data_IF_271099213386
#
_entry.id   IF_271099213386
#
_cell.length_a   1.000
_cell.length_b   1.000
_cell.length_c   1.000
_cell.angle_alpha   90.00
_cell.angle_beta   90.00
_cell.angle_gamma   90.00
#
_symmetry.space_group_name_H-M   'P 1'
#
loop_
_entity.id
_entity.type
_entity.pdbx_description
1 polymer ?
#
# COMPACT_ATOMS: atom_id res chain seq x y z
N UNK A 1 32.89 50.04 -55.36
CA UNK A 1 33.22 50.01 -53.74
C UNK A 1 31.94 48.91 -52.83
N UNK A 2 31.92 47.93 -52.49
CA UNK A 2 31.19 47.21 -51.68
C UNK A 2 31.34 47.40 -50.52
N UNK A 3 30.22 48.08 -49.65
CA UNK A 3 30.11 47.98 -48.51
C UNK A 3 29.98 46.24 -47.55
N UNK A 4 31.23 46.05 -46.67
CA UNK A 4 30.97 44.75 -46.09
C UNK A 4 30.45 45.20 -45.02
N UNK A 5 28.79 44.49 -44.75
CA UNK A 5 28.31 44.90 -43.43
C UNK A 5 28.99 43.43 -42.25
N UNK A 6 29.28 44.09 -41.51
CA UNK A 6 30.29 43.29 -40.34
C UNK A 6 29.10 42.90 -39.29
N UNK A 7 28.81 41.64 -39.14
CA UNK A 7 27.95 41.09 -38.13
C UNK A 7 28.50 41.39 -37.10
N UNK A 8 28.56 42.17 -35.96
CA UNK A 8 28.27 42.26 -34.97
C UNK A 8 28.25 40.86 -34.48
N UNK A 9 29.22 40.26 -33.32
CA UNK A 9 28.99 38.90 -32.36
C UNK A 9 27.91 39.94 -31.13
N UNK A 10 27.01 38.74 -30.66
CA UNK A 10 26.11 38.76 -29.79
C UNK A 10 27.28 39.11 -28.60
N UNK A 11 26.70 40.10 -27.63
CA UNK A 11 27.85 40.12 -26.77
C UNK A 11 28.08 39.27 -25.70
N UNK A 12 28.90 38.66 -25.22
CA UNK A 12 29.59 37.70 -24.39
C UNK A 12 29.36 38.45 -22.84
N UNK A 13 28.93 39.05 -22.30
CA UNK A 13 28.49 39.99 -20.96
C UNK A 13 26.76 39.03 -20.68
N UNK A 14 26.07 39.40 -22.08
CA UNK A 14 24.69 38.81 -21.85
C UNK A 14 24.35 37.66 -21.32
N UNK A 15 25.63 36.75 -22.16
CA UNK A 15 25.41 34.89 -21.99
C UNK A 15 26.21 34.57 -20.72
N UNK A 16 26.85 35.16 -20.21
CA UNK A 16 27.84 35.32 -18.73
C UNK A 16 26.34 35.75 -17.58
N UNK A 17 26.18 36.70 -17.82
CA UNK A 17 24.99 37.38 -16.76
C UNK A 17 23.55 35.78 -16.91
N UNK A 18 23.37 35.48 -18.00
CA UNK A 18 22.64 34.14 -18.08
C UNK A 18 22.66 33.28 -17.53
N UNK A 19 23.59 32.62 -17.55
CA UNK A 19 24.42 31.48 -17.13
C UNK A 19 24.63 32.04 -15.72
N UNK A 20 24.92 32.92 -15.02
CA UNK A 20 25.01 33.16 -13.71
C UNK A 20 23.83 33.19 -12.72
N UNK A 21 22.96 34.07 -13.36
CA UNK A 21 21.71 33.83 -13.04
C UNK A 21 20.79 32.57 -13.06
N UNK A 22 21.16 31.68 -13.91
CA UNK A 22 20.73 29.83 -14.09
C UNK A 22 21.38 29.18 -12.91
N UNK A 23 22.64 29.64 -12.80
CA UNK A 23 23.28 28.96 -11.75
C UNK A 23 22.94 29.59 -10.25
N UNK A 24 22.41 30.60 -10.00
CA UNK A 24 22.09 31.33 -8.97
C UNK A 24 20.91 30.03 -8.36
N UNK A 25 19.79 30.46 -9.46
CA UNK A 25 18.30 29.85 -9.20
C UNK A 25 18.48 28.42 -9.18
N UNK A 26 19.49 27.44 -10.03
CA UNK A 26 20.17 26.06 -9.97
C UNK A 26 20.33 25.83 -8.05
N UNK A 27 21.24 26.52 -7.99
CA UNK A 27 21.84 26.66 -6.52
C UNK A 27 20.92 26.94 -5.24
N UNK A 28 20.05 28.03 -5.51
CA UNK A 28 19.02 27.97 -4.71
C UNK A 28 17.87 26.90 -4.39
N UNK A 29 17.81 26.20 -5.58
CA UNK A 29 16.72 25.14 -5.00
C UNK A 29 17.56 24.24 -5.14
N UNK A 30 18.60 23.90 -5.38
CA UNK A 30 19.64 22.69 -4.52
C UNK A 30 19.39 22.57 -2.71
N UNK A 31 19.89 23.90 -2.35
CA UNK A 31 19.41 24.14 -0.97
C UNK A 31 18.65 24.15 -0.78
N UNK A 32 17.41 24.16 -0.81
CA UNK A 32 15.96 24.25 -0.93
C UNK A 32 15.29 22.39 -0.62
N UNK A 33 16.18 22.01 -1.72
CA UNK A 33 16.03 20.62 -1.57
C UNK A 33 17.05 20.11 -0.41
N UNK A 34 17.80 20.27 -0.28
CA UNK A 34 18.71 19.46 0.90
C UNK A 34 18.06 20.05 2.28
N UNK A 35 17.73 21.04 2.36
CA UNK A 35 17.19 21.68 3.90
C UNK A 35 15.28 20.55 3.65
N UNK A 36 14.85 20.89 2.77
CA UNK A 36 13.66 19.52 2.93
C UNK A 36 13.74 18.58 2.66
N UNK A 37 14.84 17.74 2.15
CA UNK A 37 15.52 16.49 2.57
C UNK A 37 15.96 16.13 4.22
N UNK A 38 16.67 16.87 4.39
CA UNK A 38 17.22 17.19 6.10
C UNK A 38 16.44 16.82 7.05
N UNK A 39 15.20 18.28 6.52
CA UNK A 39 14.11 18.13 7.78
C UNK A 39 12.63 17.01 7.22
N UNK A 40 12.85 16.90 6.72
CA UNK A 40 12.11 15.26 6.09
C UNK A 40 12.66 14.20 6.67
N UNK A 41 14.24 14.11 6.77
CA UNK A 41 14.92 12.91 7.67
C UNK A 41 14.76 13.08 9.10
N UNK A 42 15.09 14.29 9.79
CA UNK A 42 14.70 14.35 10.75
C UNK A 42 13.38 14.32 11.55
N UNK A 43 12.25 14.64 10.86
CA UNK A 43 10.82 14.72 11.28
C UNK A 43 10.52 12.82 11.06
N UNK A 44 10.80 12.37 10.20
CA UNK A 44 10.59 10.88 10.26
C UNK A 44 11.59 9.84 11.22
N UNK A 45 13.02 10.57 11.80
CA UNK A 45 13.34 9.93 12.87
C UNK A 45 12.69 10.51 13.98
N UNK A 46 12.28 11.62 14.40
CA UNK A 46 11.88 12.32 15.69
C UNK A 46 10.47 11.84 15.80
N UNK A 47 9.30 10.97 14.71
CA UNK A 47 8.24 11.12 14.90
C UNK A 47 7.68 9.72 14.29
N UNK A 48 6.36 8.79 14.18
CA UNK A 48 5.88 7.95 13.74
C UNK A 48 5.51 7.93 12.32
N UNK A 49 5.92 8.98 11.74
CA UNK A 49 6.28 9.13 10.40
C UNK A 49 7.01 8.27 9.59
N UNK A 50 6.24 7.60 8.87
CA UNK A 50 6.71 6.66 7.55
C UNK A 50 7.09 7.00 6.30
N UNK A 51 8.30 7.21 6.04
CA UNK A 51 8.73 7.84 4.50
C UNK A 51 7.92 7.04 3.64
N UNK A 52 7.51 7.62 2.41
CA UNK A 52 7.09 6.99 1.44
C UNK A 52 7.82 6.38 0.34
N UNK A 53 9.45 6.32 1.18
CA UNK A 53 10.33 5.75 0.22
C UNK A 53 9.80 4.30 -0.54
N UNK A 54 9.50 3.62 -1.35
CA UNK A 54 9.98 1.89 -1.12
C UNK A 54 11.12 0.94 -1.04
N UNK A 55 10.67 1.12 0.67
CA UNK A 55 11.84 0.52 1.48
C UNK A 55 11.62 -0.89 1.36
N UNK A 56 10.56 -0.73 0.88
CA UNK A 56 9.81 -2.59 1.30
C UNK A 56 9.14 -3.41 0.09
N UNK A 57 9.29 -2.73 -1.55
CA UNK A 57 8.36 -3.38 -2.07
C UNK A 57 9.53 -3.11 -3.30
N UNK A 58 9.72 -4.48 -3.81
CA UNK A 58 10.62 -4.89 -5.04
C UNK A 58 9.51 -5.73 -6.51
N UNK A 59 9.88 -5.58 -7.43
CA UNK A 59 9.26 -6.31 -8.80
C UNK A 59 9.40 -7.71 -8.24
N UNK A 60 8.45 -8.58 -8.33
CA UNK A 60 8.59 -10.05 -8.04
C UNK A 60 7.38 -11.01 -9.29
N UNK A 61 8.48 -11.52 -10.22
CA UNK A 61 8.00 -12.34 -11.28
C UNK A 61 6.53 -12.59 -11.04
N UNK A 62 6.09 -13.15 -10.14
CA UNK A 62 4.98 -14.37 -9.98
C UNK A 62 3.82 -13.09 -9.33
N UNK A 63 4.22 -12.33 -8.20
CA UNK A 63 3.40 -11.47 -7.50
C UNK A 63 3.07 -10.06 -7.68
N UNK A 64 4.10 -9.61 -8.94
CA UNK A 64 4.04 -8.25 -9.45
C UNK A 64 5.35 -8.01 -8.59
N UNK A 65 4.94 -7.69 -7.55
CA UNK A 65 5.76 -6.46 -6.03
C UNK A 65 5.56 -8.05 -4.89
N UNK A 66 6.49 -7.94 -4.34
CA UNK A 66 7.05 -8.65 -2.88
C UNK A 66 7.48 -7.37 -1.90
N UNK A 67 7.90 -7.92 -1.03
CA UNK A 67 8.73 -7.49 0.22
C UNK A 67 10.17 -7.41 0.01
N UNK A 68 11.13 -6.62 0.28
CA UNK A 68 12.22 -6.76 -0.03
C UNK A 68 12.46 -7.30 1.11
N UNK A 69 13.50 -8.31 0.96
CA UNK A 69 13.95 -9.23 2.42
C UNK A 69 15.16 -8.53 2.90
N UNK A 70 15.56 -8.70 4.47
CA UNK A 70 16.26 -7.79 5.35
C UNK A 70 15.87 -6.34 4.92
N UNK A 71 14.86 -5.82 4.54
CA UNK A 71 14.45 -4.39 4.26
C UNK A 71 14.48 -3.78 6.08
N UNK A 72 14.80 -2.85 6.47
CA UNK A 72 15.10 -2.06 7.71
C UNK A 72 14.64 -0.96 7.99
N UNK A 73 13.69 -0.34 8.68
CA UNK A 73 13.18 0.87 9.07
C UNK A 73 12.96 1.25 9.87
N UNK A 74 13.92 2.02 10.64
CA UNK A 74 13.87 2.08 12.41
C UNK A 74 13.31 3.58 12.74
N UNK A 75 12.52 4.07 13.21
CA UNK A 75 12.56 5.89 14.56
C UNK A 75 12.53 5.56 15.46
N UNK A 76 12.45 7.00 16.24
CA UNK A 76 12.34 7.05 17.98
C UNK A 76 10.85 6.18 18.45
N UNK A 77 9.98 6.02 17.47
CA UNK A 77 8.86 5.61 17.80
C UNK A 77 7.68 4.43 17.00
N UNK A 78 8.94 3.69 16.23
CA UNK A 78 8.17 3.06 15.49
C UNK A 78 9.80 1.95 14.83
N UNK A 79 9.35 0.49 14.19
CA UNK A 79 10.05 -0.46 13.74
C UNK A 79 9.67 -1.08 12.51
N UNK A 80 10.16 -1.08 11.67
CA UNK A 80 9.58 -1.85 10.48
C UNK A 80 10.58 -3.36 10.26
N UNK A 81 10.72 -3.94 10.36
CA UNK A 81 11.29 -5.45 9.93
C UNK A 81 10.88 -6.32 9.05
N UNK A 82 11.45 -6.23 7.64
CA UNK A 82 11.46 -7.72 6.62
C UNK A 82 12.33 -8.49 6.86
N UNK A 83 11.85 -9.79 7.58
CA UNK A 83 12.92 -10.83 7.83
C UNK A 83 13.34 -11.58 6.09
N UNK A 84 14.31 -12.45 6.40
CA UNK A 84 14.75 -12.95 5.32
C UNK A 84 14.24 -13.42 4.36
N UNK A 85 12.96 -14.14 4.82
CA UNK A 85 11.81 -14.83 3.89
C UNK A 85 10.86 -13.78 3.11
N UNK A 86 11.20 -12.62 3.63
CA UNK A 86 9.81 -11.13 2.94
C UNK A 86 9.13 -11.16 3.45
N UNK A 87 8.71 -11.86 4.57
CA UNK A 87 7.91 -11.40 5.79
C UNK A 87 8.03 -10.20 6.56
N UNK A 88 6.91 -9.25 7.10
CA UNK A 88 7.12 -8.44 8.11
C UNK A 88 7.46 -8.86 9.61
N UNK A 89 8.29 -8.47 10.20
CA UNK A 89 8.18 -8.47 11.60
C UNK A 89 9.75 -10.10 12.03
N UNK A 90 9.87 -10.97 13.14
CA UNK A 90 10.61 -11.59 13.46
C UNK A 90 11.08 -13.15 12.66
N UNK A 91 11.97 -13.27 12.29
CA UNK A 91 12.72 -14.66 11.94
C UNK A 91 12.08 -15.54 12.22
N UNK A 92 11.65 -16.81 11.79
CA UNK A 92 10.79 -17.81 11.77
C UNK A 92 11.47 -19.16 10.81
N UNK A 93 11.35 -20.21 11.53
CA UNK A 93 12.12 -21.60 10.60
C UNK A 93 10.90 -21.69 9.29
N UNK A 94 11.46 -21.97 8.15
CA UNK A 94 10.65 -22.55 7.17
C UNK A 94 10.03 -23.75 6.98
N UNK A 95 10.78 -25.19 7.65
CA UNK A 95 10.44 -25.96 8.27
C UNK A 95 9.46 -26.02 9.51
N UNK A 96 7.97 -25.66 9.64
CA UNK A 96 7.59 -25.95 11.16
C UNK A 96 7.67 -27.09 12.00
N UNK A 97 7.68 -25.92 13.01
CA UNK A 97 8.60 -26.96 14.36
C UNK A 97 7.45 -27.89 14.96
N UNK A 98 8.19 -28.60 15.68
CA UNK A 98 7.16 -29.79 16.24
C UNK A 98 6.55 -29.30 17.35
N UNK A 99 5.00 -28.98 17.95
CA UNK A 99 4.11 -28.17 18.45
C UNK A 99 3.68 -27.25 18.22
N UNK A 100 4.33 -27.02 16.92
CA UNK A 100 4.11 -24.97 16.57
C UNK A 100 2.67 -25.13 15.82
N UNK A 101 1.52 -24.17 16.27
CA UNK A 101 0.73 -23.98 15.46
C UNK A 101 0.67 -22.63 14.62
N UNK A 102 0.44 -22.59 13.48
CA UNK A 102 1.02 -21.36 12.45
C UNK A 102 -0.15 -21.24 11.93
N UNK A 103 -0.14 -19.45 11.84
CA UNK A 103 -0.91 -18.73 11.62
C UNK A 103 -0.38 -17.62 10.17
N UNK A 104 -0.94 -17.72 8.87
CA UNK A 104 -0.82 -16.81 8.07
C UNK A 104 -1.68 -15.84 8.14
N UNK A 105 -1.62 -14.33 8.06
CA UNK A 105 -2.06 -13.40 8.27
C UNK A 105 -1.99 -12.56 6.86
N UNK A 106 -2.61 -12.72 5.96
CA UNK A 106 -2.96 -12.19 4.36
C UNK A 106 -3.61 -10.63 4.56
N UNK A 107 -3.12 -9.87 3.89
CA UNK A 107 -3.92 -8.49 3.35
C UNK A 107 -3.14 -7.52 2.98
N UNK A 108 -3.73 -6.36 2.98
CA UNK A 108 -2.72 -4.86 2.79
C UNK A 108 -2.13 -4.61 3.38
N UNK A 109 -2.20 -2.95 3.89
CA UNK A 109 -1.66 -2.21 4.46
C UNK A 109 -1.81 -2.26 5.74
N UNK A 110 -3.37 -2.72 5.75
CA UNK A 110 -3.53 -2.90 7.26
C UNK A 110 -3.06 -3.94 7.80
N UNK A 111 -2.99 -5.06 7.34
CA UNK A 111 -2.42 -6.43 7.99
C UNK A 111 -0.88 -6.09 8.06
N UNK A 112 -0.36 -5.20 6.86
CA UNK A 112 1.09 -4.90 7.01
C UNK A 112 1.31 -4.04 8.39
N UNK A 113 0.61 -3.54 8.50
CA UNK A 113 0.58 -2.54 9.61
C UNK A 113 1.51 -1.05 9.42
N UNK A 114 1.24 -0.35 7.90
CA UNK A 114 1.79 0.50 7.41
C UNK A 114 1.30 1.95 8.44
N UNK A 115 0.39 2.04 9.41
CA UNK A 115 0.04 3.79 9.66
C UNK A 115 0.84 3.94 11.29
N UNK A 116 1.18 4.96 11.40
CA UNK A 116 1.67 5.76 12.71
C UNK A 116 1.27 5.33 13.89
N UNK A 117 0.17 4.49 13.87
CA UNK A 117 -0.14 3.55 15.44
C UNK A 117 0.49 2.13 15.37
N UNK A 118 0.95 1.62 14.40
CA UNK A 118 1.14 0.46 14.22
C UNK A 118 2.52 0.29 13.14
N UNK A 119 3.43 1.44 13.07
CA UNK A 119 4.69 1.46 12.67
C UNK A 119 5.31 0.74 13.55
N UNK A 120 5.32 0.33 14.56
CA UNK A 120 6.77 -1.08 15.23
C UNK A 120 5.60 -2.17 14.91
N UNK A 121 6.70 -3.07 14.90
CA UNK A 121 6.50 -4.23 14.43
C UNK A 121 5.39 -5.07 15.51
N UNK A 122 5.77 -5.06 17.09
CA UNK A 122 4.91 -5.46 17.75
C UNK A 122 3.71 -4.91 18.17
N UNK A 123 3.28 -3.80 17.27
CA UNK A 123 1.96 -3.38 17.48
C UNK A 123 1.07 -3.44 16.01
N UNK A 124 1.25 -3.76 15.08
CA UNK A 124 1.15 -4.70 14.19
C UNK A 124 -0.36 -5.83 14.39
N UNK A 125 -1.30 -5.93 14.29
CA UNK A 125 -2.19 -7.05 14.96
C UNK A 125 -1.68 -8.50 14.69
N UNK A 126 -0.79 -8.62 13.68
CA UNK A 126 -0.08 -10.10 13.37
C UNK A 126 0.59 -10.76 15.15
N UNK A 127 1.66 -9.44 15.01
CA UNK A 127 2.22 -9.57 16.29
C UNK A 127 1.57 -9.64 17.75
N UNK A 128 0.47 -8.60 17.83
CA UNK A 128 -0.04 -8.70 19.00
C UNK A 128 -1.05 -9.55 19.32
N UNK A 129 -1.60 -10.67 17.79
CA UNK A 129 -1.78 -11.84 18.04
C UNK A 129 -1.30 -12.73 18.33
N UNK A 130 0.01 -12.91 18.07
CA UNK A 130 0.84 -14.11 18.46
C UNK A 130 0.94 -13.78 19.63
N UNK A 131 1.66 -12.76 20.43
CA UNK A 131 1.68 -12.73 21.88
C UNK A 131 0.59 -13.26 22.74
N UNK A 132 -0.61 -12.71 22.04
CA UNK A 132 -2.07 -12.72 23.18
C UNK A 132 -2.13 -14.15 22.95
N UNK A 133 -1.80 -15.05 22.05
CA UNK A 133 -2.27 -16.54 21.89
C UNK A 133 -1.04 -17.58 22.70
N UNK A 134 0.71 -16.42 22.72
CA UNK A 134 1.46 -17.68 23.47
C UNK A 134 1.04 -17.01 24.74
N UNK A 135 0.63 -16.15 25.70
CA UNK A 135 0.06 -15.98 26.73
C UNK A 135 -0.95 -16.47 27.15
N UNK A 136 -2.34 -16.65 26.35
CA UNK A 136 -2.80 -17.25 26.72
C UNK A 136 -3.37 -19.03 26.69
N UNK A 137 -2.47 -19.31 25.35
CA UNK A 137 -1.83 -20.76 25.82
C UNK A 137 -3.78 -21.36 25.60
N UNK A 138 -4.72 -21.19 24.56
CA UNK A 138 -5.73 -21.48 24.66
C UNK A 138 -5.94 -22.83 23.96
N UNK A 139 -4.93 -23.80 23.73
CA UNK A 139 -4.42 -24.72 23.11
C UNK A 139 -3.56 -25.59 24.11
N UNK A 140 -3.94 -26.33 25.07
CA UNK A 140 -2.91 -27.42 25.59
C UNK A 140 -1.84 -28.39 24.62
N UNK A 141 -2.01 -28.58 23.77
CA UNK A 141 -1.57 -29.27 22.84
C UNK A 141 -0.41 -28.83 22.12
N UNK A 142 -0.90 -27.09 22.18
CA UNK A 142 0.26 -26.46 21.11
C UNK A 142 1.32 -25.69 21.84
N UNK A 143 2.56 -25.80 21.86
CA UNK A 143 3.36 -25.25 22.44
C UNK A 143 3.78 -24.40 21.96
N UNK A 144 4.08 -23.43 21.08
CA UNK A 144 4.04 -22.23 20.42
C UNK A 144 3.17 -22.16 19.23
N UNK A 145 2.44 -20.57 18.94
CA UNK A 145 1.78 -20.00 18.16
C UNK A 145 3.08 -19.15 17.67
N UNK A 146 2.83 -19.35 16.20
CA UNK A 146 3.76 -18.63 15.45
C UNK A 146 2.67 -17.54 14.64
N UNK A 147 3.08 -16.26 14.23
CA UNK A 147 2.01 -15.57 13.27
C UNK A 147 2.77 -14.92 11.95
N UNK A 148 2.82 -15.24 10.84
CA UNK A 148 3.27 -14.42 10.02
C UNK A 148 2.50 -13.53 9.75
N UNK A 149 2.92 -12.36 9.24
CA UNK A 149 2.58 -10.92 8.87
C UNK A 149 2.85 -11.68 7.44
N UNK A 150 2.35 -11.91 6.38
CA UNK A 150 2.18 -11.35 5.00
C UNK A 150 1.17 -10.63 4.45
N UNK A 151 0.99 -9.65 5.28
CA UNK A 151 0.63 -8.15 4.55
C UNK A 151 1.53 -7.29 3.56
N UNK A 152 1.37 -6.44 2.41
CA UNK A 152 1.90 -5.98 1.74
C UNK A 152 1.17 -4.96 1.44
N UNK A 153 1.90 -3.76 1.88
CA UNK A 153 0.54 -2.47 0.97
C UNK A 153 0.23 -2.79 0.00
N UNK A 154 -0.89 -2.15 -0.33
CA UNK A 154 -1.66 -1.95 -1.40
C UNK A 154 -1.91 -3.64 -2.46
N UNK A 155 -1.83 -4.46 -1.76
CA UNK A 155 -2.13 -6.26 -2.14
C UNK A 155 -3.73 -5.90 -2.38
N UNK A 156 -4.37 -6.61 -2.89
CA UNK A 156 -5.55 -6.97 -3.22
C UNK A 156 -5.72 -8.40 -2.69
N UNK A 157 -6.78 -8.83 -2.74
CA UNK A 157 -7.08 -10.40 -2.70
C UNK A 157 -7.11 -11.30 -3.28
N UNK A 158 -6.93 -10.70 -4.39
CA UNK A 158 -5.84 -11.49 -5.60
C UNK A 158 -4.75 -11.80 -5.55
N UNK A 159 -4.05 -10.63 -4.97
CA UNK A 159 -2.58 -10.82 -4.96
C UNK A 159 -1.99 -11.66 -3.57
N UNK A 160 -3.35 -11.65 -2.77
CA UNK A 160 -2.65 -12.55 -1.59
C UNK A 160 -3.11 -13.90 -1.83
N UNK A 161 -4.51 -14.19 -3.19
CA UNK A 161 -4.71 -15.60 -3.46
C UNK A 161 -3.57 -16.39 -4.23
N UNK A 162 -2.16 -15.23 -4.97
CA UNK A 162 -1.17 -15.84 -5.19
C UNK A 162 -0.09 -16.08 -4.51
N UNK A 163 -0.39 -15.09 -3.66
CA UNK A 163 1.44 -15.04 -2.49
C UNK A 163 0.86 -16.44 -1.67
N UNK A 164 -0.29 -16.67 -1.53
CA UNK A 164 -1.21 -18.09 -0.40
C UNK A 164 -0.23 -19.40 -1.59
N UNK A 165 -1.07 -19.07 -2.71
CA UNK A 165 -0.60 -20.52 -3.56
C UNK A 165 1.01 -20.72 -3.86
N UNK A 166 1.43 -19.64 -4.17
CA UNK A 166 2.82 -19.44 -4.61
C UNK A 166 4.17 -19.75 -3.41
N UNK A 167 3.90 -19.37 -1.98
CA UNK A 167 4.70 -18.54 -1.05
C UNK A 167 4.40 -19.12 -0.03
N UNK A 168 3.27 -18.68 0.55
CA UNK A 168 2.69 -19.13 1.81
C UNK A 168 2.24 -20.52 2.65
N UNK A 169 1.90 -21.31 1.32
CA UNK A 169 1.64 -22.74 1.20
C UNK A 169 2.83 -23.44 1.50
N UNK A 170 4.19 -23.18 1.52
CA UNK A 170 5.45 -23.87 1.75
C UNK A 170 5.80 -23.80 3.09
N UNK A 171 5.34 -22.65 4.10
CA UNK A 171 5.28 -22.79 5.85
C UNK A 171 4.40 -23.30 6.26
N UNK A 172 3.28 -24.71 5.26
CA UNK A 172 2.65 -25.13 6.30
C UNK A 172 1.95 -25.01 7.39
N UNK A 173 1.12 -23.41 6.78
CA UNK A 173 -0.01 -22.81 8.00
C UNK A 173 -1.09 -23.58 8.47
N UNK A 174 -1.48 -23.71 9.70
CA UNK A 174 -2.48 -24.39 10.00
C UNK A 174 -4.12 -23.84 10.29
N UNK A 175 -3.80 -22.34 9.82
CA UNK A 175 -4.73 -21.14 9.84
C UNK A 175 -4.50 -20.01 8.64
N UNK A 176 -4.98 -19.39 7.81
CA UNK A 176 -5.41 -18.23 7.24
C UNK A 176 -5.98 -17.10 7.32
N UNK A 177 -5.63 -16.11 8.06
CA UNK A 177 -6.12 -14.98 8.23
C UNK A 177 -6.31 -13.84 6.94
N UNK A 178 -7.75 -13.69 6.28
CA UNK A 178 -8.02 -12.78 5.30
C UNK A 178 -8.22 -11.54 5.95
N UNK A 179 -7.79 -10.32 5.84
CA UNK A 179 -8.33 -9.14 6.00
C UNK A 179 -7.83 -8.36 4.66
N UNK A 180 -9.05 -8.22 3.61
CA UNK A 180 -9.20 -7.59 2.52
C UNK A 180 -10.45 -6.81 2.48
N UNK A 181 -9.80 -5.85 0.85
CA UNK A 181 -11.26 -5.20 0.98
C UNK A 181 -11.01 -3.69 0.42
N UNK A 182 -10.09 -3.32 1.16
CA UNK A 182 -9.86 -1.79 0.90
C UNK A 182 -9.21 -1.73 -0.53
N UNK A 183 -8.25 -2.49 -0.82
CA UNK A 183 -7.51 -2.47 -2.28
C UNK A 183 -8.07 -2.82 -3.19
N UNK A 184 -8.99 -3.97 -3.07
CA UNK A 184 -9.99 -4.40 -3.98
C UNK A 184 -10.87 -3.15 -4.35
N UNK A 185 -11.70 -2.62 -3.47
CA UNK A 185 -12.44 -1.46 -4.17
C UNK A 185 -11.97 -0.39 -4.00
N UNK A 186 -10.52 0.10 -4.10
CA UNK A 186 -9.56 0.90 -4.97
C UNK A 186 -9.47 1.28 -6.37
N UNK A 187 -10.02 -0.40 -6.53
CA UNK A 187 -10.01 -1.10 -8.15
C UNK A 187 -10.82 -0.55 -8.74
N UNK A 188 -12.11 -0.25 -8.14
CA UNK A 188 -13.58 -0.24 -8.56
C UNK A 188 -13.46 0.87 -9.64
N UNK A 189 -14.29 0.55 -10.97
CA UNK A 189 -14.18 1.47 -12.20
C UNK A 189 -13.15 1.16 -13.07
N UNK A 190 -11.88 0.05 -12.54
CA UNK A 190 -10.70 0.25 -13.62
C UNK A 190 -11.26 -1.74 -14.24
N UNK A 191 -11.27 -1.40 -15.61
CA UNK A 191 -12.20 -2.19 -16.53
C UNK A 191 -10.74 -3.24 -16.55
N UNK A 192 -9.74 -2.86 -16.79
CA UNK A 192 -8.47 -3.36 -16.47
C UNK A 192 -7.99 -4.35 -15.09
N UNK A 193 -8.59 -4.60 -14.38
CA UNK A 193 -8.35 -4.81 -13.11
C UNK A 193 -9.02 -6.14 -13.44
N UNK A 194 -10.83 -5.70 -13.95
CA UNK A 194 -11.45 -6.92 -13.91
C UNK A 194 -11.09 -7.75 -15.04
N UNK A 195 -10.50 -7.28 -16.28
CA UNK A 195 -10.33 -8.53 -17.67
C UNK A 195 -8.84 -8.78 -17.65
N UNK A 196 -8.03 -8.62 -16.77
CA UNK A 196 -6.77 -8.94 -16.96
C UNK A 196 -6.54 -9.33 -15.89
N UNK A 197 -6.95 -10.49 -15.01
CA UNK A 197 -6.64 -10.57 -13.49
C UNK A 197 -5.20 -11.31 -13.11
N UNK A 198 -4.71 -11.71 -13.80
CA UNK A 198 -3.04 -12.13 -13.93
C UNK A 198 -2.05 -11.01 -14.39
N UNK A 199 -2.79 -9.49 -15.25
CA UNK A 199 -1.77 -8.73 -15.70
C UNK A 199 -1.67 -7.71 -13.62
N UNK A 200 -0.83 -8.23 -13.14
CA UNK A 200 -0.15 -7.43 -12.11
C UNK A 200 -0.07 -6.17 -12.25
N UNK A 201 -1.02 -4.76 -11.94
CA UNK A 201 -0.21 -3.77 -12.18
C UNK A 201 0.32 -2.96 -11.45
N UNK A 202 1.64 -3.70 -11.27
CA UNK A 202 2.85 -3.31 -11.46
C UNK A 202 2.61 -2.77 -13.13
N UNK A 203 2.50 -1.73 -13.27
CA UNK A 203 2.56 -0.44 -14.43
C UNK A 203 3.88 -0.28 -14.32
N UNK A 204 4.81 -1.06 -15.99
CA UNK A 204 6.34 -0.73 -15.59
C UNK A 204 6.40 0.80 -16.17
N UNK A 205 6.90 0.81 -15.36
CA UNK A 205 7.21 2.63 -15.00
C UNK A 205 7.79 3.06 -16.53
N UNK A 206 7.51 3.78 -17.27
CA UNK A 206 7.69 4.42 -18.25
C UNK A 206 9.67 4.64 -18.15
N UNK A 207 10.65 4.08 -19.22
CA UNK A 207 11.43 4.19 -18.99
C UNK A 207 12.41 5.89 -17.88
N UNK A 208 12.01 6.65 -18.26
CA UNK A 208 11.82 7.66 -17.36
C UNK A 208 11.57 7.90 -15.95
N UNK A 209 10.34 7.49 -15.33
CA UNK A 209 10.08 7.16 -14.31
C UNK A 209 11.04 6.06 -13.57
N UNK A 210 11.55 5.13 -14.05
CA UNK A 210 12.32 3.87 -13.40
C UNK A 210 13.85 4.65 -13.28
N UNK A 211 14.22 5.48 -14.64
CA UNK A 211 15.52 6.23 -14.54
C UNK A 211 15.57 7.06 -12.82
N UNK A 212 14.57 7.71 -12.61
CA UNK A 212 14.38 8.59 -11.64
C UNK A 212 14.74 7.88 -10.28
N UNK A 213 13.26 6.80 -10.46
CA UNK A 213 13.49 6.11 -9.15
C UNK A 213 14.98 4.95 -9.07
N UNK A 214 15.46 5.07 -10.02
CA UNK A 214 16.92 4.28 -9.88
C UNK A 214 18.10 5.37 -9.00
N UNK A 215 17.72 6.43 -9.59
CA UNK A 215 18.73 7.99 -9.36
C UNK A 215 18.26 8.72 -7.81
N UNK A 216 16.87 8.66 -7.72
CA UNK A 216 16.43 9.44 -6.33
C UNK A 216 15.67 8.65 -5.86
N UNK A 217 15.59 7.44 -5.68
CA UNK A 217 14.37 6.29 -4.73
C UNK A 217 15.12 6.56 -3.19
N UNK A 218 16.18 6.93 -3.04
CA UNK A 218 17.15 6.80 -1.63
C UNK A 218 16.80 8.52 -0.95
N UNK A 219 16.03 9.63 -1.71
CA UNK A 219 15.35 10.61 -1.07
C UNK A 219 14.32 11.01 -1.11
N UNK A 220 13.89 11.09 0.64
CA UNK A 220 12.31 11.28 1.41
C UNK A 220 11.66 12.53 0.47
N UNK A 221 12.06 13.14 0.42
CA UNK A 221 11.61 15.01 0.00
C UNK A 221 11.46 14.13 -1.85
N UNK A 222 11.96 13.56 -2.60
CA UNK A 222 11.64 13.35 -3.84
C UNK A 222 10.26 12.29 -4.10
N UNK A 223 10.30 11.36 -2.71
CA UNK A 223 9.16 10.52 -3.13
C UNK A 223 8.31 10.87 -2.37
N UNK A 224 8.39 11.74 -1.71
CA UNK A 224 6.88 12.42 -1.25
C UNK A 224 6.41 13.31 -1.63
N UNK A 225 7.09 14.48 -2.90
CA UNK A 225 6.76 14.97 -4.22
C UNK A 225 5.75 14.41 -4.85
N UNK A 226 6.62 13.10 -5.21
CA UNK A 226 6.60 12.32 -6.39
C UNK A 226 4.85 11.65 -5.57
N UNK A 227 4.92 10.92 -4.92
CA UNK A 227 3.26 11.00 -4.12
C UNK A 227 2.46 11.82 -3.97
N UNK A 228 2.81 13.28 -3.74
CA UNK A 228 2.02 13.96 -3.56
C UNK A 228 1.47 14.72 -5.08
N UNK A 229 2.72 14.62 -5.68
CA UNK A 229 1.88 15.15 -6.82
C UNK A 229 0.71 14.09 -8.28
N UNK A 230 1.49 13.03 -7.97
CA UNK A 230 1.17 11.94 -8.59
C UNK A 230 -0.16 11.07 -8.04
N UNK A 231 -0.56 10.98 -6.61
CA UNK A 231 -1.65 10.80 -6.00
C UNK A 231 -2.47 11.48 -5.56
N UNK A 232 -1.82 12.81 -5.21
CA UNK A 232 -3.50 13.40 -4.48
C UNK A 232 -3.69 14.60 -5.79
N UNK A 233 -2.66 15.04 -6.41
CA UNK A 233 -2.93 16.16 -7.39
C UNK A 233 -3.25 15.52 -8.32
N UNK A 234 -3.34 14.99 -9.42
CA UNK A 234 -3.13 14.28 -10.69
C UNK A 234 -4.17 13.27 -10.43
N UNK A 235 -4.30 12.48 -9.62
CA UNK A 235 -5.27 11.76 -8.90
C UNK A 235 -6.38 12.60 -8.75
N UNK A 236 -6.60 13.18 -8.01
CA UNK A 236 -7.85 13.75 -7.63
C UNK A 236 -8.37 14.52 -8.92
N UNK A 237 -7.51 15.07 -9.55
CA UNK A 237 -8.24 15.78 -11.01
C UNK A 237 -8.71 14.35 -11.92
N UNK A 238 -7.56 13.78 -12.10
CA UNK A 238 -8.56 12.49 -12.98
C UNK A 238 -9.60 12.12 -12.34
N UNK A 239 -10.02 12.11 -11.14
CA UNK A 239 -11.19 11.47 -10.51
C UNK A 239 -12.20 12.48 -10.46
N UNK A 240 -11.94 13.94 -10.50
CA UNK A 240 -13.02 15.15 -10.68
C UNK A 240 -13.37 15.14 -12.34
N UNK A 241 -12.83 14.97 -13.33
CA UNK A 241 -12.96 14.49 -14.82
C UNK A 241 -13.63 13.40 -14.95
N UNK A 242 -13.49 12.30 -13.86
CA UNK A 242 -14.51 11.12 -14.37
C UNK A 242 -15.83 11.40 -13.71
N UNK A 243 -15.95 11.88 -13.03
CA UNK A 243 -17.14 12.48 -11.52
C UNK A 243 -17.69 13.29 -12.05
N UNK A 244 -17.07 14.26 -12.75
CA UNK A 244 -17.66 15.58 -13.52
C UNK A 244 -18.36 15.12 -15.15
N UNK A 245 -18.31 13.77 -15.97
CA UNK A 245 -19.41 13.87 -16.65
C UNK A 245 -20.57 13.19 -16.07
N UNK A 246 -21.42 14.28 -16.87
CA UNK A 246 -23.31 13.84 -16.07
C UNK A 246 -23.87 13.14 -16.15
N UNK A 247 -23.10 11.71 -16.49
CA UNK A 247 -23.95 10.40 -15.88
C UNK A 247 -24.23 10.12 -14.61
N UNK A 248 -25.42 9.59 -13.91
CA UNK A 248 -26.00 9.11 -12.79
C UNK A 248 -24.77 7.82 -12.59
N UNK A 249 -23.88 8.19 -11.78
CA UNK A 249 -23.13 7.03 -10.71
C UNK A 249 -24.23 5.49 -10.88
N UNK A 250 -23.56 4.52 -11.25
CA UNK A 250 -24.23 3.13 -11.24
C UNK A 250 -23.47 1.93 -10.32
N UNK A 251 -23.98 1.52 -9.63
CA UNK A 251 -23.08 0.42 -8.92
C UNK A 251 -22.86 -0.66 -9.72
N UNK A 252 -21.57 -1.14 -10.36
CA UNK A 252 -21.50 -2.25 -11.18
C UNK A 252 -21.03 -3.40 -10.26
N UNK A 253 -21.78 -4.91 -10.42
CA UNK A 253 -22.04 -5.37 -9.50
C UNK A 253 -20.54 -6.65 -9.37
N UNK A 254 -20.28 -6.61 -11.29
CA UNK A 254 -19.16 -6.82 -11.49
C UNK A 254 -17.40 -7.17 -10.51
N UNK A 255 -17.42 -6.19 -9.93
CA UNK A 255 -16.44 -5.91 -8.85
C UNK A 255 -16.79 -6.63 -7.58
N UNK A 256 -17.88 -6.46 -7.01
CA UNK A 256 -18.27 -7.81 -6.03
C UNK A 256 -18.07 -9.11 -6.20
N UNK A 257 -18.79 -9.75 -7.53
CA UNK A 257 -18.66 -10.78 -8.47
C UNK A 257 -17.30 -11.16 -8.31
N UNK A 258 -16.44 -11.08 -8.58
CA UNK A 258 -15.28 -10.85 -8.64
C UNK A 258 -14.19 -10.68 -7.62
N UNK A 259 -14.49 -9.66 -6.49
CA UNK A 259 -14.28 -9.99 -5.24
C UNK A 259 -14.65 -11.28 -4.31
N UNK A 260 -15.87 -11.69 -4.52
CA UNK A 260 -16.62 -12.99 -4.14
C UNK A 260 -15.60 -14.73 -4.81
N UNK A 261 -15.48 -14.48 -5.76
CA UNK A 261 -15.00 -15.70 -6.68
C UNK A 261 -13.25 -15.37 -6.02
N UNK A 262 -12.51 -14.63 -6.05
CA UNK A 262 -11.37 -14.75 -5.57
C UNK A 262 -11.27 -14.58 -4.14
N UNK A 263 -11.78 -14.44 -3.18
CA UNK A 263 -11.94 -14.82 -1.96
C UNK A 263 -12.34 -16.35 -1.70
N UNK A 264 -13.22 -16.77 -2.14
CA UNK A 264 -13.85 -18.19 -2.78
C UNK A 264 -13.00 -19.01 -3.06
N UNK A 265 -12.13 -18.67 -3.92
CA UNK A 265 -11.07 -19.79 -4.25
C UNK A 265 -9.62 -19.34 -3.44
N UNK A 266 -9.66 -18.78 -2.58
CA UNK A 266 -8.66 -18.45 -1.85
C UNK A 266 -8.92 -19.40 -0.49
N UNK A 267 -10.22 -19.02 -0.13
CA UNK A 267 -11.13 -20.31 0.97
C UNK A 267 -10.90 -21.85 0.55
N UNK A 268 -11.28 -22.57 -0.59
CA UNK A 268 -11.54 -23.19 -1.14
C UNK A 268 -9.54 -24.13 -1.10
N UNK A 269 -8.90 -23.41 -1.73
CA UNK A 269 -7.52 -23.07 -1.66
C UNK A 269 -6.70 -23.51 -0.14
N UNK A 270 -7.48 -22.75 0.48
CA UNK A 270 -6.45 -23.11 2.20
C UNK A 270 -7.63 -24.38 2.92
N UNK A 271 -8.83 -24.76 2.46
CA UNK A 271 -9.37 -26.00 3.15
C UNK A 271 -8.76 -27.16 2.56
N UNK A 272 -8.34 -27.10 1.25
CA UNK A 272 -7.90 -28.12 0.24
C UNK A 272 -6.27 -28.60 0.96
N UNK A 273 -6.06 -27.53 1.37
CA UNK A 273 -4.35 -28.00 2.05
C UNK A 273 -4.55 -28.24 3.44
N UNK A 274 -5.94 -28.02 3.99
CA UNK A 274 -5.93 -28.51 5.48
C UNK A 274 -5.83 -27.33 6.46
N UNK A 275 -5.90 -26.16 5.64
CA UNK A 275 -5.65 -24.71 6.48
C UNK A 275 -6.96 -24.09 6.97
N UNK A 276 -7.15 -23.53 7.78
CA UNK A 276 -8.50 -23.47 8.60
C UNK A 276 -8.82 -22.09 8.29
N UNK A 277 -9.11 -21.04 7.07
CA UNK A 277 -9.36 -20.17 7.14
C UNK A 277 -10.78 -19.68 8.29
N UNK A 278 -9.82 -18.11 8.36
CA UNK A 278 -10.68 -16.97 8.94
C UNK A 278 -10.67 -15.56 8.26
N UNK A 279 -11.98 -15.55 7.86
CA UNK A 279 -12.69 -14.29 7.38
C UNK A 279 -12.93 -12.87 8.37
N UNK A 280 -11.84 -11.85 7.89
CA UNK A 280 -12.37 -10.76 8.98
C UNK A 280 -12.70 -9.61 7.80
N UNK A 281 -13.69 -9.22 8.07
CA UNK A 281 -14.32 -7.65 7.42
C UNK A 281 -13.65 -6.67 7.62
N UNK A 282 -13.51 -5.62 6.69
CA UNK A 282 -12.94 -4.87 6.58
C UNK A 282 -13.76 -3.83 7.89
N UNK A 283 -13.22 -2.99 8.69
CA UNK A 283 -13.42 -1.92 9.90
C UNK A 283 -13.40 -0.50 8.82
N UNK A 284 -15.00 0.11 8.77
CA UNK A 284 -15.42 0.70 8.22
C UNK A 284 -15.51 2.03 9.78
N UNK A 285 -14.76 3.13 9.47
CA UNK A 285 -15.14 4.03 10.16
C UNK A 285 -16.07 5.07 9.95
N UNK A 286 -16.68 5.08 8.72
CA UNK A 286 -17.81 5.77 8.00
C UNK A 286 -18.80 5.29 8.15
N UNK A 287 -20.50 5.65 8.24
CA UNK A 287 -21.91 5.04 8.19
C UNK A 287 -22.24 6.08 6.76
N UNK A 288 -23.37 5.18 6.28
CA UNK A 288 -24.15 5.92 5.06
C UNK A 288 -24.56 7.56 5.66
N UNK A 289 -24.66 7.95 6.96
CA UNK A 289 -25.14 9.26 7.70
C UNK A 289 -23.65 9.64 8.08
N UNK A 290 -22.49 9.53 7.78
CA UNK A 290 -21.63 9.94 7.79
C UNK A 290 -21.20 11.68 6.76
N UNK A 291 -21.52 12.69 7.41
CA UNK A 291 -21.79 13.46 7.09
C UNK A 291 -20.00 14.62 6.44
N UNK A 292 -19.33 14.11 5.55
CA UNK A 292 -18.04 14.53 5.15
C UNK A 292 -17.54 15.83 5.38
N UNK A 293 -18.73 17.01 5.26
CA UNK A 293 -18.62 17.99 5.54
C UNK A 293 -18.10 18.71 6.82
N UNK A 294 -18.92 17.75 7.65
CA UNK A 294 -19.27 17.96 9.10
C UNK A 294 -18.79 16.80 10.32
N UNK A 295 -17.27 16.43 9.89
CA UNK A 295 -17.32 15.38 10.73
C UNK A 295 -17.04 15.86 11.88
N UNK A 296 -17.28 15.04 13.16
CA UNK A 296 -16.56 15.65 14.45
C UNK A 296 -15.34 15.40 14.67
N UNK A 297 -14.81 15.51 15.75
CA UNK A 297 -13.35 15.60 16.26
C UNK A 297 -12.84 14.03 16.53
N UNK A 298 -13.84 13.31 17.04
CA UNK A 298 -13.37 11.77 16.88
C UNK A 298 -13.36 11.25 15.87
N UNK A 299 -14.03 11.64 14.82
CA UNK A 299 -14.12 11.21 13.56
C UNK A 299 -12.75 11.74 13.00
N UNK A 300 -12.81 13.13 12.83
CA UNK A 300 -11.29 13.56 12.09
C UNK A 300 -10.04 13.27 12.98
N UNK A 301 -10.12 12.17 14.16
CA UNK A 301 -8.57 11.81 14.45
C UNK A 301 -8.29 10.20 14.01
N UNK A 302 -9.56 9.73 13.56
CA UNK A 302 -9.50 8.24 12.98
C UNK A 302 -8.70 8.44 11.78
N UNK A 303 -7.59 9.30 11.87
CA UNK A 303 -6.58 9.76 10.89
C UNK A 303 -7.21 8.98 9.41
N UNK A 304 -8.14 9.89 9.06
CA UNK A 304 -8.77 10.11 7.55
C UNK A 304 -7.99 10.15 6.34
N UNK A 305 -7.44 8.81 5.93
CA UNK A 305 -6.63 8.93 4.93
C UNK A 305 -7.76 9.04 3.85
N UNK A 306 -7.64 10.34 3.37
CA UNK A 306 -9.30 11.07 2.47
C UNK A 306 -9.15 9.81 1.39
N UNK A 307 -10.17 9.45 1.66
CA UNK A 307 -10.54 8.60 0.60
C UNK A 307 -11.01 8.89 -0.96
N UNK A 308 -11.35 10.48 -0.90
CA UNK A 308 -11.02 10.86 -2.30
C UNK A 308 -10.58 10.22 -3.26
N UNK A 309 -8.89 10.52 -3.47
CA UNK A 309 -8.42 9.88 -4.27
C UNK A 309 -7.79 8.18 -4.44
N UNK A 310 -7.97 7.25 -3.24
CA UNK A 310 -7.76 6.30 -3.52
C UNK A 310 -9.19 5.34 -4.10
N UNK A 311 -10.23 6.16 -4.26
CA UNK A 311 -11.91 5.83 -4.40
C UNK A 311 -12.05 6.63 -5.23
N UNK A 312 -11.09 7.19 -6.35
CA UNK A 312 -11.96 8.42 -7.31
C UNK A 312 -12.92 7.89 -8.19
N UNK A 313 -13.37 6.24 -8.18
CA UNK A 313 -14.58 5.77 -9.15
C UNK A 313 -15.43 5.69 -8.66
N UNK A 314 -15.67 6.31 -7.50
CA UNK A 314 -16.47 6.04 -6.19
C UNK A 314 -16.68 7.13 -5.50
N UNK A 315 -18.58 7.76 -5.53
CA UNK A 315 -18.58 8.94 -4.83
C UNK A 315 -18.76 8.73 -3.60
N UNK A 316 -18.28 9.91 -2.72
CA UNK A 316 -18.27 9.60 -1.56
C UNK A 316 -18.85 9.03 -0.74
N UNK A 317 -20.42 9.36 -0.63
CA UNK A 317 -21.52 9.22 -0.09
C UNK A 317 -21.55 7.29 -0.30
N UNK A 318 -21.37 7.16 -1.49
CA UNK A 318 -21.57 5.61 -2.01
C UNK A 318 -20.57 4.95 -1.61
N UNK A 319 -19.31 5.16 -1.46
CA UNK A 319 -18.25 4.54 -0.92
C UNK A 319 -19.15 3.57 0.32
N UNK A 320 -19.69 3.76 1.84
CA UNK A 320 -20.24 2.85 2.41
C UNK A 320 -21.05 1.97 2.03
N UNK A 321 -21.83 1.93 1.19
CA UNK A 321 -22.57 0.86 0.07
C UNK A 321 -21.82 -0.22 -0.23
N UNK A 322 -20.64 0.28 -1.08
CA UNK A 322 -19.74 -0.73 -2.02
C UNK A 322 -18.77 -1.51 -0.70
N UNK A 323 -17.99 -0.65 0.14
CA UNK A 323 -17.98 -1.40 1.07
C UNK A 323 -18.56 -2.79 2.06
N UNK A 324 -19.76 -2.22 2.74
CA UNK A 324 -20.90 -3.06 3.18
C UNK A 324 -21.39 -3.82 2.40
N UNK A 325 -21.06 -4.03 0.80
CA UNK A 325 -21.43 -4.99 -0.20
C UNK A 325 -20.17 -6.26 -0.15
N UNK A 326 -19.06 -5.38 0.64
CA UNK A 326 -17.74 -6.68 0.23
C UNK A 326 -17.65 -7.21 1.61
N UNK A 327 -17.95 -6.56 2.71
CA UNK A 327 -18.47 -6.79 4.19
C UNK A 327 -19.33 -8.05 4.04
N UNK A 328 -20.59 -7.97 3.37
CA UNK A 328 -21.90 -8.78 3.09
C UNK A 328 -21.37 -10.42 2.65
N UNK A 329 -20.57 -10.03 1.58
CA UNK A 329 -20.21 -10.83 0.49
C UNK A 329 -19.08 -11.95 1.56
N UNK A 330 -18.09 -11.48 2.61
CA UNK A 330 -17.16 -12.02 3.53
C UNK A 330 -17.93 -12.74 3.95
N UNK A 331 -19.17 -12.37 4.63
CA UNK A 331 -19.91 -12.74 5.55
C UNK A 331 -20.63 -13.89 4.99
N UNK A 332 -21.66 -13.94 4.01
CA UNK A 332 -21.97 -15.33 3.35
C UNK A 332 -20.94 -15.80 2.96
N UNK A 333 -20.01 -16.05 2.38
CA UNK A 333 -19.05 -17.14 2.34
C UNK A 333 -18.55 -17.83 3.52
N UNK A 334 -18.42 -16.79 4.34
CA UNK A 334 -18.34 -17.02 5.60
C UNK A 334 -18.92 -18.01 6.09
N UNK A 335 -20.65 -18.17 5.98
CA UNK A 335 -21.59 -18.96 6.61
C UNK A 335 -22.04 -20.13 5.63
N UNK A 336 -21.08 -20.19 4.30
CA UNK A 336 -21.27 -20.98 3.27
C UNK A 336 -20.69 -22.14 3.55
N UNK A 337 -19.18 -22.38 3.70
CA UNK A 337 -18.17 -22.69 4.07
C UNK A 337 -16.97 -23.30 5.53
#
# INVERSE_FOLDING_TARGET
>A
MSEIRESSPAPRTAARERLLRRLAVAMALLVVFCLGEASLRVYARLSSYIPKVDLYDAPHYLLGRALVPGADYESRVGSIHVNSLGFRGSEFAPAKPQGTYRIAAVGGSTTFGYYPATSSDQAAYPAVLERLLNTAKPDSLVARYEVINAGVPGYSLRSSLQNFSSRLLFFQPDMLIVYHATNDLARYGNENGLTHPLLNQFVPQGVMAGLLDQVMGWSYLFQELRFTLGTRLWGGLLAALQTGGGGEWRYDPRYELVFRRDLRHLVLLAKANGVVPVLATQAIAFTAKTDFANLTEAERRMLFDRPAHFYGTIPGPRRFEVFQRYNQAIRELALEE
#
